data_IF_169852891873
#
_entry.id   IF_169852891873
#
_cell.length_a   1.000
_cell.length_b   1.000
_cell.length_c   1.000
_cell.angle_alpha   90.00
_cell.angle_beta   90.00
_cell.angle_gamma   90.00
#
_symmetry.space_group_name_H-M   'P 1'
#
loop_
_entity.id
_entity.type
_entity.pdbx_description
1 polymer ?
#
# COMPACT_ATOMS: atom_id res chain seq x y z
N UNK A 1 -40.85 -21.12 -9.20
CA UNK A 1 -40.67 -20.63 -10.85
C UNK A 1 -40.86 -22.13 -11.38
N UNK A 2 -40.92 -21.93 -12.89
CA UNK A 2 -40.83 -23.25 -13.68
C UNK A 2 -42.35 -23.66 -13.93
N UNK A 3 -43.19 -23.21 -12.89
CA UNK A 3 -45.04 -24.21 -12.94
C UNK A 3 -45.49 -23.50 -14.42
N UNK A 4 -46.20 -24.57 -14.97
CA UNK A 4 -47.04 -24.29 -16.38
C UNK A 4 -48.52 -24.25 -15.56
N UNK A 5 -49.10 -23.12 -16.08
CA UNK A 5 -50.83 -22.93 -15.45
C UNK A 5 -51.24 -22.78 -17.05
N UNK A 6 -51.98 -23.22 -17.03
CA UNK A 6 -53.56 -23.31 -17.66
C UNK A 6 -54.72 -22.31 -17.22
N UNK A 7 -55.03 -21.65 -18.20
CA UNK A 7 -56.07 -20.72 -17.61
C UNK A 7 -57.43 -21.40 -18.23
N UNK A 8 -58.41 -21.18 -17.76
CA UNK A 8 -60.09 -20.93 -18.37
C UNK A 8 -60.57 -20.18 -17.39
N UNK A 9 -61.83 -19.32 -18.14
CA UNK A 9 -62.54 -18.60 -18.23
C UNK A 9 -64.05 -18.78 -18.81
N UNK A 10 -65.06 -18.45 -18.29
CA UNK A 10 -66.59 -18.67 -18.49
C UNK A 10 -67.19 -17.49 -17.88
N UNK A 11 -68.22 -16.66 -19.02
CA UNK A 11 -68.98 -15.71 -18.49
C UNK A 11 -70.21 -16.42 -17.76
N UNK A 12 -70.53 -15.76 -16.93
CA UNK A 12 -71.74 -16.37 -16.05
C UNK A 12 -72.87 -15.22 -16.23
N UNK A 13 -74.20 -15.82 -16.04
CA UNK A 13 -75.12 -15.28 -15.92
C UNK A 13 -76.67 -15.76 -14.87
N UNK A 14 -77.66 -15.54 -15.02
CA UNK A 14 -78.80 -15.86 -13.92
C UNK A 14 -78.76 -17.44 -14.36
N UNK A 15 -79.08 -18.09 -15.47
CA UNK A 15 -78.94 -19.07 -15.69
C UNK A 15 -77.69 -20.31 -15.29
N UNK A 16 -76.50 -19.61 -15.21
CA UNK A 16 -75.39 -20.12 -15.05
C UNK A 16 -73.83 -19.59 -15.14
N UNK A 17 -72.76 -20.79 -15.39
CA UNK A 17 -71.55 -20.92 -16.61
C UNK A 17 -71.94 -21.28 -17.66
N UNK A 18 -71.53 -20.57 -18.88
CA UNK A 18 -71.11 -20.58 -20.25
C UNK A 18 -70.00 -21.83 -20.19
N UNK A 19 -69.69 -21.91 -21.45
CA UNK A 19 -68.92 -22.77 -21.94
C UNK A 19 -67.45 -22.17 -21.40
N UNK A 20 -66.41 -22.87 -20.93
CA UNK A 20 -65.21 -22.65 -20.89
C UNK A 20 -64.16 -22.32 -21.90
N UNK A 21 -63.80 -20.91 -22.32
CA UNK A 21 -62.40 -20.90 -23.28
C UNK A 21 -60.93 -21.40 -22.59
N UNK A 22 -60.51 -21.79 -22.89
CA UNK A 22 -58.83 -22.30 -22.73
C UNK A 22 -57.90 -21.41 -23.12
N UNK A 23 -56.89 -21.04 -22.32
CA UNK A 23 -55.18 -20.91 -23.30
C UNK A 23 -54.74 -21.83 -24.03
N UNK A 24 -54.25 -20.79 -25.22
CA UNK A 24 -53.61 -21.67 -25.88
C UNK A 24 -52.30 -22.10 -25.65
N UNK A 25 -52.36 -23.52 -24.77
CA UNK A 25 -51.48 -24.08 -23.75
C UNK A 25 -51.12 -23.12 -22.63
N UNK A 26 -50.20 -24.56 -22.29
CA UNK A 26 -49.74 -23.74 -20.71
C UNK A 26 -48.67 -22.51 -20.57
N UNK A 27 -48.92 -21.50 -19.69
CA UNK A 27 -48.49 -20.29 -19.02
C UNK A 27 -46.90 -20.71 -18.19
N UNK A 28 -46.43 -20.06 -18.81
CA UNK A 28 -45.21 -20.28 -17.48
C UNK A 28 -44.74 -19.16 -16.61
N UNK A 29 -44.97 -19.60 -15.08
CA UNK A 29 -44.95 -17.94 -14.43
C UNK A 29 -43.66 -17.94 -14.40
N UNK A 30 -43.24 -16.97 -14.33
CA UNK A 30 -42.23 -15.95 -14.40
C UNK A 30 -42.00 -14.91 -13.48
N UNK A 31 -41.03 -14.62 -12.77
CA UNK A 31 -40.96 -13.46 -12.09
C UNK A 31 -41.16 -11.96 -13.05
N UNK A 32 -41.89 -10.73 -12.54
CA UNK A 32 -42.03 -9.78 -13.29
C UNK A 32 -40.79 -8.67 -13.79
N UNK A 33 -41.10 -8.48 -15.30
CA UNK A 33 -39.90 -8.00 -15.58
C UNK A 33 -39.19 -6.52 -14.99
N UNK A 34 -37.93 -6.89 -14.37
CA UNK A 34 -37.55 -5.70 -13.97
C UNK A 34 -35.99 -5.10 -14.34
N UNK A 35 -35.86 -3.70 -15.00
CA UNK A 35 -35.17 -3.33 -14.88
C UNK A 35 -33.35 -3.48 -13.98
N UNK A 36 -32.54 -4.09 -14.78
CA UNK A 36 -31.70 -4.30 -13.18
C UNK A 36 -31.05 -3.23 -12.95
N UNK A 37 -30.86 -3.30 -11.19
CA UNK A 37 -30.47 -2.37 -10.53
C UNK A 37 -29.47 -2.59 -9.44
N UNK A 38 -28.63 -2.62 -8.93
CA UNK A 38 -27.94 -2.70 -7.69
C UNK A 38 -28.01 -1.79 -6.29
N UNK A 39 -27.98 -2.98 -5.44
CA UNK A 39 -28.59 -2.40 -3.91
C UNK A 39 -27.65 -2.44 -3.35
N UNK A 40 -27.56 -0.91 -2.47
CA UNK A 40 -26.43 -0.38 -1.79
C UNK A 40 -25.14 0.57 -2.58
N UNK A 41 -25.36 0.62 -3.39
CA UNK A 41 -24.46 1.23 -3.78
C UNK A 41 -24.85 2.90 -4.46
N UNK A 42 -23.97 4.17 -3.99
CA UNK A 42 -24.39 5.53 -3.96
C UNK A 42 -23.92 5.87 -5.40
N UNK A 43 -24.92 6.44 -6.27
CA UNK A 43 -24.42 7.06 -7.75
C UNK A 43 -23.31 8.52 -7.27
N UNK A 44 -23.53 8.94 -6.62
CA UNK A 44 -22.39 10.06 -6.54
C UNK A 44 -21.43 9.84 -5.59
N UNK A 45 -21.11 8.81 -5.09
CA UNK A 45 -19.60 8.57 -4.37
C UNK A 45 -19.47 7.06 -4.46
N UNK A 46 -18.46 6.63 -4.96
CA UNK A 46 -18.02 5.53 -5.34
C UNK A 46 -17.70 4.79 -4.02
N UNK A 47 -18.30 3.30 -3.33
CA UNK A 47 -18.07 2.48 -2.32
C UNK A 47 -16.23 2.15 -2.25
N UNK A 48 -15.37 2.41 -1.37
CA UNK A 48 -14.46 2.26 -1.27
C UNK A 48 -14.57 1.33 -0.30
N UNK A 49 -13.74 -0.27 -0.99
CA UNK A 49 -13.03 -1.47 -0.81
C UNK A 49 -11.49 -1.77 -0.21
N UNK A 50 -11.00 -1.10 1.08
CA UNK A 50 -9.87 -1.17 1.45
C UNK A 50 -9.42 -3.40 1.68
N UNK A 51 -8.34 -3.86 1.51
CA UNK A 51 -8.38 -5.07 1.27
C UNK A 51 -6.42 -5.10 1.49
N UNK A 52 -6.07 -6.44 2.01
CA UNK A 52 -4.74 -6.23 2.76
C UNK A 52 -3.90 -6.97 1.34
N UNK A 53 -2.99 -6.46 0.77
CA UNK A 53 -1.46 -7.84 0.53
C UNK A 53 -1.62 -8.57 0.65
N UNK A 54 -1.84 -9.63 -0.06
CA UNK A 54 -1.93 -11.04 0.10
C UNK A 54 -2.96 -11.92 0.28
N UNK A 55 -3.52 -10.77 1.06
CA UNK A 55 -5.23 -11.51 0.96
C UNK A 55 -6.34 -11.54 -0.03
N UNK A 56 -7.23 -11.85 0.06
CA UNK A 56 -8.11 -11.81 -1.07
C UNK A 56 -8.96 -10.66 -1.38
N UNK A 57 -9.57 -10.20 -2.47
CA UNK A 57 -10.37 -9.70 -2.81
C UNK A 57 -11.35 -10.22 -2.91
N UNK A 58 -12.74 -9.62 -2.18
CA UNK A 58 -14.47 -10.05 -2.75
C UNK A 58 -14.83 -8.63 -3.07
N UNK A 59 -15.72 -8.71 -4.48
CA UNK A 59 -16.43 -7.45 -4.47
C UNK A 59 -18.13 -8.26 -4.70
N UNK A 60 -19.16 -7.76 -3.80
CA UNK A 60 -20.39 -8.29 -3.70
C UNK A 60 -21.29 -7.25 -4.49
N UNK A 61 -22.00 -7.23 -5.05
CA UNK A 61 -23.02 -6.25 -6.15
C UNK A 61 -24.46 -7.21 -6.17
N UNK A 62 -25.07 -7.13 -4.70
CA UNK A 62 -26.37 -7.30 -4.68
C UNK A 62 -27.51 -6.44 -5.58
N UNK A 63 -28.01 -7.31 -6.20
CA UNK A 63 -28.72 -6.31 -7.28
C UNK A 63 -30.74 -7.10 -7.42
N UNK A 64 -31.25 -6.36 -7.90
CA UNK A 64 -32.76 -6.71 -8.37
C UNK A 64 -32.27 -7.00 -10.42
N UNK A 65 -33.49 -7.48 -10.97
CA UNK A 65 -33.60 -7.72 -12.09
C UNK A 65 -33.77 -8.65 -12.47
N UNK A 66 -34.87 -8.63 -13.48
CA UNK A 66 -35.80 -10.08 -14.32
C UNK A 66 -35.78 -9.73 -15.45
N UNK A 67 -35.29 -10.16 -16.78
CA UNK A 67 -34.39 -11.49 -16.63
C UNK A 67 -33.40 -11.43 -15.50
N UNK A 68 -32.72 -12.13 -15.39
CA UNK A 68 -30.89 -12.11 -14.60
C UNK A 68 -30.36 -11.35 -15.11
N UNK A 69 -29.55 -10.45 -14.90
CA UNK A 69 -28.95 -9.78 -15.95
C UNK A 69 -27.47 -10.43 -16.02
N UNK A 70 -26.99 -9.98 -17.05
CA UNK A 70 -25.67 -10.27 -17.60
C UNK A 70 -24.59 -8.99 -16.98
N UNK A 71 -23.81 -10.43 -16.06
CA UNK A 71 -22.95 -9.58 -15.46
C UNK A 71 -21.43 -9.19 -15.55
N UNK A 72 -20.85 -7.80 -15.85
CA UNK A 72 -19.28 -7.44 -16.31
C UNK A 72 -18.64 -6.43 -15.60
N UNK A 73 -17.63 -6.94 -15.16
CA UNK A 73 -16.85 -6.24 -13.92
C UNK A 73 -15.82 -5.71 -15.02
N UNK A 74 -15.21 -4.64 -15.03
CA UNK A 74 -14.14 -3.88 -15.10
C UNK A 74 -13.09 -2.89 -14.45
N UNK A 75 -11.79 -3.24 -14.48
CA UNK A 75 -10.52 -2.23 -14.05
C UNK A 75 -10.64 -0.85 -14.71
N UNK A 76 -10.48 0.33 -14.20
CA UNK A 76 -10.11 1.53 -15.37
C UNK A 76 -11.53 1.32 -16.77
N UNK A 77 -10.92 1.37 -17.10
CA UNK A 77 -11.31 1.04 -19.10
C UNK A 77 -11.62 -0.77 -19.46
N UNK A 78 -10.73 -1.24 -18.91
CA UNK A 78 -10.60 -2.87 -19.18
C UNK A 78 -11.67 -3.55 -18.90
N UNK A 79 -12.39 -4.92 -19.26
CA UNK A 79 -13.20 -5.78 -18.87
C UNK A 79 -11.85 -6.66 -18.16
N UNK A 80 -12.92 -7.13 -17.01
CA UNK A 80 -12.37 -8.44 -16.53
C UNK A 80 -12.80 -9.49 -16.82
N UNK A 81 -11.60 -10.54 -17.39
CA UNK A 81 -12.61 -11.75 -18.14
C UNK A 81 -11.57 -12.81 -16.98
N UNK A 82 -12.91 -13.78 -16.39
CA UNK A 82 -12.22 -14.85 -15.48
C UNK A 82 -11.55 -15.66 -15.83
N UNK A 83 -10.47 -15.98 -15.23
CA UNK A 83 -9.16 -16.71 -15.61
C UNK A 83 -9.15 -17.66 -14.44
N UNK A 84 -8.00 -18.46 -14.30
CA UNK A 84 -8.01 -19.59 -12.97
C UNK A 84 -7.85 -18.53 -11.45
N UNK A 85 -7.35 -17.64 -11.60
CA UNK A 85 -7.17 -17.05 -10.39
C UNK A 85 -8.64 -15.88 -10.08
N UNK A 86 -9.11 -15.51 -11.31
CA UNK A 86 -10.05 -14.47 -11.47
C UNK A 86 -11.71 -14.98 -11.59
N UNK A 87 -12.38 -14.63 -10.67
CA UNK A 87 -13.80 -15.68 -11.03
C UNK A 87 -15.15 -14.48 -10.47
N UNK A 88 -15.94 -14.63 -11.72
CA UNK A 88 -16.92 -13.71 -11.42
C UNK A 88 -18.47 -14.93 -11.27
N UNK A 89 -19.13 -14.56 -10.07
CA UNK A 89 -20.09 -15.34 -9.78
C UNK A 89 -21.40 -14.71 -9.47
N UNK A 90 -22.55 -15.24 -10.22
CA UNK A 90 -23.84 -14.80 -9.89
C UNK A 90 -24.52 -15.89 -9.41
N UNK A 91 -24.81 -15.07 -8.24
CA UNK A 91 -26.11 -16.66 -7.31
C UNK A 91 -26.24 -15.34 -6.22
N UNK A 92 -28.29 -16.46 -6.01
CA UNK A 92 -29.19 -15.55 -5.50
C UNK A 92 -29.03 -13.84 -5.16
N UNK A 93 -28.83 -13.35 -6.01
CA UNK A 93 -28.98 -11.88 -6.63
C UNK A 93 -28.14 -11.00 -6.11
N UNK A 94 -26.71 -11.84 -6.27
CA UNK A 94 -25.59 -11.48 -6.02
C UNK A 94 -24.46 -11.55 -7.06
N UNK A 95 -24.20 -10.33 -7.59
CA UNK A 95 -22.80 -10.40 -8.31
C UNK A 95 -21.45 -10.35 -7.83
N UNK A 96 -20.78 -11.16 -7.82
CA UNK A 96 -19.17 -11.09 -6.94
C UNK A 96 -18.23 -11.07 -8.09
N UNK A 97 -17.35 -10.31 -8.32
CA UNK A 97 -16.12 -10.50 -8.54
C UNK A 97 -15.12 -11.59 -7.26
N UNK A 98 -14.32 -12.23 -7.39
CA UNK A 98 -13.11 -12.67 -6.45
C UNK A 98 -11.85 -12.98 -7.62
N UNK A 99 -10.96 -12.50 -6.48
CA UNK A 99 -9.56 -12.09 -7.02
C UNK A 99 -8.80 -12.15 -5.26
N UNK A 100 -7.89 -13.94 -5.96
CA UNK A 100 -7.23 -14.04 -4.59
C UNK A 100 -5.52 -13.21 -4.67
N UNK A 101 -4.96 -13.50 -3.45
CA UNK A 101 -3.98 -12.87 -2.90
C UNK A 101 -3.60 -11.27 -4.04
N UNK A 102 -4.61 -10.31 -3.76
CA UNK A 102 -3.86 -9.44 -4.15
C UNK A 102 -2.66 -8.76 -4.04
N UNK A 103 -2.29 -7.58 -4.76
CA UNK A 103 -1.38 -7.00 -4.84
C UNK A 103 -1.86 -5.46 -5.13
N UNK A 104 -0.80 -4.49 -4.75
CA UNK A 104 -0.83 -2.98 -5.21
C UNK A 104 -1.08 -2.95 -6.29
N UNK A 105 -1.24 -3.90 -7.49
CA UNK A 105 -1.19 -3.89 -8.79
C UNK A 105 -2.41 -3.98 -9.03
N UNK A 106 -3.09 -4.28 -8.32
CA UNK A 106 -4.63 -4.48 -8.11
C UNK A 106 -5.56 -3.77 -7.36
N UNK A 107 -4.67 -2.60 -7.11
CA UNK A 107 -5.57 -1.35 -6.95
C UNK A 107 -6.31 -0.20 -8.06
N UNK A 108 -7.12 0.19 -7.87
CA UNK A 108 -7.92 1.17 -8.85
C UNK A 108 -9.24 1.25 -8.47
N UNK A 109 -9.82 1.89 -9.87
CA UNK A 109 -11.30 2.10 -10.15
C UNK A 109 -12.10 1.14 -10.75
N UNK A 110 -12.78 0.27 -10.12
CA UNK A 110 -13.97 -0.30 -10.54
C UNK A 110 -15.34 -0.29 -11.07
N UNK A 111 -15.46 -1.06 -11.92
CA UNK A 111 -16.96 -0.94 -11.96
C UNK A 111 -17.89 -2.65 -12.63
N UNK A 112 -18.83 -2.45 -12.08
CA UNK A 112 -19.95 -3.94 -12.05
C UNK A 112 -21.27 -3.13 -12.81
N UNK A 113 -21.45 -3.58 -14.26
CA UNK A 113 -22.10 -3.24 -15.48
C UNK A 113 -23.18 -4.11 -15.28
N UNK A 114 -24.34 -4.22 -14.82
CA UNK A 114 -25.42 -5.54 -14.94
C UNK A 114 -26.97 -4.98 -15.86
N UNK A 115 -26.82 -5.86 -16.63
CA UNK A 115 -27.27 -5.53 -18.16
C UNK A 115 -28.37 -6.73 -18.24
N UNK A 116 -29.75 -6.46 -18.91
CA UNK A 116 -30.71 -6.91 -19.30
C UNK A 116 -31.51 -6.73 -20.64
N UNK A 117 -32.29 -7.09 -20.85
CA UNK A 117 -33.55 -6.57 -22.39
C UNK A 117 -34.26 -5.30 -21.95
N UNK A 118 -34.49 -5.05 -21.04
CA UNK A 118 -34.60 -3.94 -20.47
C UNK A 118 -34.48 -2.66 -20.53
N UNK A 119 -32.53 -2.90 -19.74
CA UNK A 119 -31.58 -1.59 -19.64
C UNK A 119 -30.72 -2.42 -18.92
N UNK A 120 -29.82 -1.15 -18.61
CA UNK A 120 -28.67 -1.43 -17.45
C UNK A 120 -28.42 -0.42 -16.01
N UNK A 121 -27.64 -1.18 -15.19
CA UNK A 121 -27.20 -0.46 -14.10
C UNK A 121 -25.79 -0.47 -14.10
N UNK A 122 -24.67 0.53 -13.65
CA UNK A 122 -23.72 0.54 -13.49
C UNK A 122 -23.29 1.49 -12.19
N UNK A 123 -22.54 0.13 -11.22
CA UNK A 123 -22.09 0.83 -10.15
C UNK A 123 -20.37 1.05 -10.25
N UNK A 124 -19.88 2.30 -9.45
CA UNK A 124 -18.43 2.18 -9.45
C UNK A 124 -18.04 1.86 -7.96
N UNK A 125 -16.49 1.59 -7.94
CA UNK A 125 -16.01 1.36 -6.45
C UNK A 125 -14.52 1.37 -6.67
N UNK A 126 -13.99 1.98 -5.88
CA UNK A 126 -12.27 2.50 -5.89
C UNK A 126 -12.07 1.15 -4.62
N UNK A 127 -11.15 0.05 -5.33
CA UNK A 127 -10.40 -0.92 -4.44
C UNK A 127 -8.88 -0.16 -4.26
N UNK A 128 -8.44 -0.44 -2.57
CA UNK A 128 -7.35 -0.08 -2.15
C UNK A 128 -6.91 -1.22 -1.71
N UNK A 129 -5.49 -1.53 -2.28
CA UNK A 129 -4.45 -2.42 -1.43
C UNK A 129 -3.90 -1.88 -1.13
N UNK A 130 -3.67 -2.22 0.48
CA UNK A 130 -2.83 -1.61 1.69
C UNK A 130 -1.76 -2.72 2.11
N UNK A 131 -0.95 -2.40 2.22
CA UNK A 131 0.36 -3.18 2.64
C UNK A 131 1.17 -2.40 3.70
N UNK A 132 2.23 -3.01 4.45
CA UNK A 132 3.44 -1.95 5.03
C UNK A 132 3.97 -1.27 3.99
N UNK A 133 5.42 -0.57 4.51
CA UNK A 133 5.98 0.03 3.38
C UNK A 133 7.00 -1.03 2.67
N UNK A 134 7.40 -0.52 1.66
CA UNK A 134 8.85 -1.24 1.10
C UNK A 134 10.18 -0.99 2.03
N UNK A 135 11.19 -1.68 1.88
CA UNK A 135 12.16 -1.15 2.65
C UNK A 135 12.92 -0.53 1.93
N UNK A 136 13.29 0.89 2.89
CA UNK A 136 13.81 1.86 2.41
C UNK A 136 14.87 1.68 1.34
N UNK A 137 15.00 3.11 1.06
CA UNK A 137 16.49 3.13 -0.38
C UNK A 137 17.16 2.72 0.30
N UNK A 138 18.67 2.06 -0.53
CA UNK A 138 19.69 2.28 0.16
C UNK A 138 20.97 3.26 -0.71
N UNK A 139 22.08 3.26 -0.48
CA UNK A 139 22.71 2.86 1.18
C UNK A 139 22.13 3.76 2.07
N UNK A 140 22.46 3.35 3.62
CA UNK A 140 22.31 4.62 4.53
C UNK A 140 23.93 5.01 4.40
N UNK A 141 23.97 6.18 4.29
CA UNK A 141 24.65 6.82 4.36
C UNK A 141 25.11 7.76 5.60
N UNK A 142 26.61 7.12 6.14
CA UNK A 142 26.59 7.97 7.53
C UNK A 142 27.62 8.68 7.69
N UNK A 143 27.50 10.10 8.23
CA UNK A 143 27.97 10.89 7.99
C UNK A 143 28.40 11.79 9.84
N UNK A 144 28.97 12.79 9.75
CA UNK A 144 29.42 13.25 11.13
C UNK A 144 29.75 13.06 12.17
N UNK A 145 31.11 11.27 11.71
CA UNK A 145 30.81 10.54 12.96
C UNK A 145 31.87 11.25 13.75
N UNK A 146 31.60 10.90 15.29
CA UNK A 146 31.88 11.67 16.83
C UNK A 146 32.14 10.19 17.42
N UNK A 147 32.92 10.82 19.26
CA UNK A 147 33.00 9.48 20.04
C UNK A 147 31.66 8.95 20.36
N UNK A 148 30.48 9.89 20.56
CA UNK A 148 29.39 9.69 21.21
C UNK A 148 28.13 9.78 19.70
N UNK A 149 27.84 10.07 19.02
CA UNK A 149 26.95 10.06 17.64
C UNK A 149 27.59 10.09 16.24
N UNK A 150 26.67 9.88 15.57
CA UNK A 150 26.69 10.27 14.14
C UNK A 150 25.72 10.34 13.36
N UNK A 151 26.04 10.66 12.51
CA UNK A 151 24.27 10.99 11.43
C UNK A 151 23.98 9.83 10.52
N UNK A 152 22.55 9.46 10.42
CA UNK A 152 22.37 8.22 9.25
C UNK A 152 21.25 9.34 8.10
N UNK A 153 21.74 9.24 7.12
CA UNK A 153 20.68 9.87 5.71
C UNK A 153 20.51 8.45 4.82
N UNK A 154 19.05 8.58 4.37
CA UNK A 154 18.45 7.50 3.44
C UNK A 154 17.60 7.61 2.84
N UNK A 155 17.03 6.62 1.35
CA UNK A 155 16.00 7.35 0.87
C UNK A 155 14.61 7.02 1.62
N UNK A 156 13.74 7.52 1.17
CA UNK A 156 12.57 6.59 1.47
C UNK A 156 11.94 5.38 0.29
N UNK A 157 11.45 4.47 0.81
CA UNK A 157 10.55 3.65 -0.03
C UNK A 157 9.96 4.16 -1.21
N UNK A 158 10.37 3.56 -2.27
CA UNK A 158 9.53 3.27 -3.41
C UNK A 158 8.33 3.31 -3.47
N UNK A 159 7.70 2.68 -2.62
CA UNK A 159 6.09 2.28 -2.69
C UNK A 159 6.24 2.30 -1.02
N UNK A 160 5.01 3.01 -0.77
CA UNK A 160 4.44 3.27 0.61
C UNK A 160 3.73 2.15 0.87
N UNK A 161 3.01 0.94 0.48
CA UNK A 161 1.92 0.08 0.37
C UNK A 161 0.78 0.91 0.91
N UNK A 162 0.21 1.67 -0.68
CA UNK A 162 -1.02 2.40 -0.28
C UNK A 162 -1.21 3.21 0.84
N UNK A 163 -0.53 3.85 1.93
CA UNK A 163 -0.67 4.40 3.16
C UNK A 163 0.69 5.38 3.33
N UNK A 164 0.19 6.35 3.65
CA UNK A 164 1.90 7.68 4.19
C UNK A 164 2.29 6.80 5.25
N UNK A 165 3.89 7.11 5.05
CA UNK A 165 4.57 6.54 6.02
C UNK A 165 4.63 7.54 7.30
N UNK A 166 4.43 6.58 8.45
CA UNK A 166 4.06 7.64 9.82
C UNK A 166 5.53 8.13 10.18
N UNK A 167 6.46 7.14 10.12
CA UNK A 167 7.70 7.35 10.68
C UNK A 167 8.80 6.05 10.32
N UNK A 168 10.04 6.54 10.62
CA UNK A 168 11.31 5.50 10.52
C UNK A 168 11.54 5.08 11.74
N UNK A 169 12.19 3.76 11.48
CA UNK A 169 12.27 2.73 13.45
C UNK A 169 14.19 2.75 12.66
N UNK A 170 14.48 3.24 13.61
CA UNK A 170 16.18 3.24 13.55
C UNK A 170 16.64 2.40 15.04
N UNK A 171 17.47 1.46 14.40
CA UNK A 171 17.87 0.45 15.33
C UNK A 171 19.74 0.79 15.07
N UNK A 172 20.44 -0.05 16.00
CA UNK A 172 21.66 -0.23 16.34
C UNK A 172 22.19 -1.55 16.45
N UNK A 173 23.15 -2.18 16.12
CA UNK A 173 23.87 -3.14 16.60
C UNK A 173 25.04 -3.03 17.52
N UNK A 174 24.87 -3.03 18.90
CA UNK A 174 25.90 -2.91 19.61
C UNK A 174 26.62 -4.08 19.68
N UNK A 175 27.93 -4.58 19.70
CA UNK A 175 29.38 -5.36 18.83
C UNK A 175 29.21 -5.93 20.36
N UNK A 176 29.02 -5.19 22.04
CA UNK A 176 29.13 -6.10 23.16
C UNK A 176 27.69 -6.58 23.18
N UNK A 177 26.57 -6.42 22.56
CA UNK A 177 25.23 -7.15 23.00
C UNK A 177 24.79 -8.08 21.87
N UNK A 178 25.68 -7.58 21.16
CA UNK A 178 25.08 -8.84 19.73
C UNK A 178 23.86 -8.76 19.40
N UNK A 179 22.87 -7.42 19.56
CA UNK A 179 21.54 -7.37 19.09
C UNK A 179 21.73 -6.22 18.63
N UNK A 180 20.31 -6.46 17.82
CA UNK A 180 19.86 -4.90 17.56
C UNK A 180 18.79 -4.05 18.40
N UNK A 181 19.15 -2.81 18.82
CA UNK A 181 18.43 -1.74 19.88
C UNK A 181 17.78 -0.69 19.29
N UNK A 182 16.52 -0.32 19.17
CA UNK A 182 16.22 0.37 18.97
C UNK A 182 16.52 1.67 19.64
N UNK A 183 16.79 2.66 18.61
CA UNK A 183 17.16 4.55 18.94
C UNK A 183 15.87 5.10 18.93
N UNK A 184 15.20 4.93 17.82
CA UNK A 184 13.89 5.80 17.86
C UNK A 184 13.06 4.80 16.71
N UNK A 185 11.27 5.34 17.30
CA UNK A 185 10.14 5.09 16.39
C UNK A 185 9.72 6.19 16.06
N UNK A 186 9.91 7.61 16.07
CA UNK A 186 9.32 8.57 15.80
C UNK A 186 9.87 9.63 15.18
N UNK A 187 10.78 9.13 14.02
CA UNK A 187 11.76 10.15 13.44
C UNK A 187 10.99 10.13 11.84
N UNK A 188 10.21 11.00 11.52
CA UNK A 188 8.91 11.53 10.18
C UNK A 188 10.53 11.70 9.08
N UNK A 189 11.74 12.03 9.01
CA UNK A 189 12.28 12.28 7.74
C UNK A 189 13.31 11.25 7.35
N UNK A 190 13.83 11.36 6.32
CA UNK A 190 14.48 10.50 5.97
C UNK A 190 15.89 10.55 6.36
N UNK A 191 16.63 11.11 7.58
CA UNK A 191 17.68 11.67 8.41
C UNK A 191 17.50 11.27 9.87
N UNK A 192 18.43 11.17 10.78
CA UNK A 192 18.79 11.05 12.29
C UNK A 192 20.22 10.78 12.23
N UNK A 193 19.85 12.00 13.51
CA UNK A 193 21.27 11.66 14.27
C UNK A 193 21.02 11.04 15.54
N UNK A 194 21.84 9.99 15.61
CA UNK A 194 22.07 8.64 16.57
C UNK A 194 23.27 9.11 17.18
N UNK A 195 22.32 9.24 18.84
CA UNK A 195 23.44 9.60 19.87
C UNK A 195 23.69 8.55 21.48
N UNK A 196 24.61 8.62 21.92
CA UNK A 196 24.78 7.57 23.28
C UNK A 196 25.59 6.40 22.44
N UNK A 197 26.37 6.91 21.78
CA UNK A 197 27.41 6.01 21.41
C UNK A 197 28.62 6.12 22.00
N UNK A 198 29.11 4.40 22.29
CA UNK A 198 30.59 4.79 23.27
C UNK A 198 31.78 4.80 22.32
N UNK A 199 32.90 5.78 22.48
CA UNK A 199 34.01 5.91 22.25
C UNK A 199 34.43 5.04 21.88
N UNK A 200 35.33 4.68 20.30
CA UNK A 200 35.84 2.98 20.25
C UNK A 200 34.97 2.21 19.74
N UNK A 201 34.08 2.20 20.24
CA UNK A 201 33.10 1.04 19.62
C UNK A 201 32.74 1.03 18.11
N UNK A 202 32.14 -0.25 18.12
CA UNK A 202 32.35 -0.47 16.06
C UNK A 202 30.25 -0.63 16.33
N UNK A 203 29.54 0.12 15.26
CA UNK A 203 28.21 -0.02 15.47
C UNK A 203 27.54 -0.58 13.85
N UNK A 204 26.72 -1.41 13.65
CA UNK A 204 25.72 -1.24 12.23
C UNK A 204 24.32 -0.70 12.58
N UNK A 205 24.08 -0.04 11.56
CA UNK A 205 22.60 0.78 11.79
C UNK A 205 21.66 -0.45 10.81
N UNK A 206 20.29 0.07 11.03
CA UNK A 206 19.45 -0.17 10.43
C UNK A 206 18.12 0.53 10.50
N UNK A 207 17.43 0.35 9.17
CA UNK A 207 16.16 2.05 9.06
C UNK A 207 15.13 1.16 8.67
N UNK A 208 13.70 1.11 9.35
CA UNK A 208 12.79 0.41 8.61
C UNK A 208 11.80 1.64 8.89
N UNK A 209 10.96 1.47 7.02
CA UNK A 209 9.94 2.75 7.34
C UNK A 209 8.31 1.63 7.65
N UNK A 210 7.94 2.52 8.58
CA UNK A 210 6.37 2.16 8.96
C UNK A 210 5.07 3.24 8.78
N UNK A 211 4.08 2.17 8.88
CA UNK A 211 2.83 2.80 8.17
C UNK A 211 1.65 2.43 9.22
N UNK A 212 0.95 2.61 9.03
CA UNK A 212 -0.64 2.15 9.48
C UNK A 212 -0.70 0.78 10.09
N UNK A 213 -0.50 0.00 8.50
CA UNK A 213 -0.39 -1.42 8.39
C UNK A 213 0.58 -2.47 8.72
N UNK A 214 2.17 -1.80 8.87
CA UNK A 214 2.79 -2.32 9.81
C UNK A 214 4.44 -1.37 8.81
N UNK A 215 5.15 -2.08 9.72
CA UNK A 215 7.03 -1.81 9.22
C UNK A 215 7.54 -3.28 8.40
N UNK A 216 7.94 -2.05 7.76
CA UNK A 216 8.87 -3.07 6.21
C UNK A 216 10.03 -3.65 6.86
N UNK A 217 10.98 -4.54 5.65
CA UNK A 217 12.09 -4.85 6.09
C UNK A 217 12.88 -3.88 6.23
N UNK A 218 14.20 -3.80 7.42
CA UNK A 218 15.13 -3.07 7.43
C UNK A 218 15.99 -3.14 6.43
N UNK A 219 16.50 -2.22 6.08
CA UNK A 219 17.45 -1.39 5.02
C UNK A 219 19.08 -1.42 6.23
N UNK A 220 19.97 -2.56 5.95
CA UNK A 220 21.02 -1.95 7.14
C UNK A 220 22.05 -1.47 6.15
N UNK A 221 22.94 -0.93 7.17
CA UNK A 221 24.41 -0.20 6.91
C UNK A 221 25.22 -1.71 6.11
N UNK A 222 25.80 -1.06 4.70
CA UNK A 222 26.61 -1.93 4.52
C UNK A 222 27.82 -2.80 5.05
N UNK A 223 28.76 -1.54 6.22
CA UNK A 223 29.70 -1.84 6.44
C UNK A 223 29.11 -1.13 8.15
N UNK A 224 29.92 -1.25 9.48
CA UNK A 224 30.26 -0.92 10.35
C UNK A 224 30.86 0.64 10.66
N UNK A 225 30.37 1.07 11.49
CA UNK A 225 31.77 2.40 11.76
C UNK A 225 32.24 2.40 13.59
N UNK A 226 32.85 2.91 13.41
CA UNK A 226 33.67 2.93 14.44
C UNK A 226 33.20 4.54 15.55
N UNK A 227 32.57 4.13 16.49
CA UNK A 227 32.45 5.92 16.92
C UNK A 227 33.76 6.57 16.99
N UNK A 228 34.46 7.58 16.61
CA UNK A 228 35.64 8.29 17.42
C UNK A 228 35.67 9.20 15.84
N UNK A 229 36.33 10.40 16.81
CA UNK A 229 36.34 11.35 15.85
C UNK A 229 36.78 11.23 14.43
N UNK A 230 37.18 11.31 13.10
CA UNK A 230 38.05 10.94 11.94
C UNK A 230 39.01 11.67 11.97
N UNK A 231 38.58 13.00 12.98
CA UNK A 231 40.18 13.91 12.26
C UNK A 231 41.06 13.26 13.71
N UNK A 232 42.08 13.49 14.22
CA UNK A 232 43.56 13.76 14.48
C UNK A 232 43.80 15.25 15.13
N UNK A 233 44.60 15.25 15.95
CA UNK A 233 44.98 16.48 16.44
C UNK A 233 46.16 16.68 15.47
N UNK A 234 46.34 17.60 14.52
CA UNK A 234 47.25 17.72 13.60
C UNK A 234 48.33 17.73 14.12
N UNK A 235 49.96 17.56 13.58
CA UNK A 235 50.92 17.20 14.00
C UNK A 235 51.62 18.46 14.03
N UNK A 236 52.53 18.86 15.05
CA UNK A 236 53.06 20.68 15.28
C UNK A 236 53.80 20.61 14.07
N UNK A 237 53.81 21.71 13.41
CA UNK A 237 54.86 22.17 12.36
C UNK A 237 56.23 21.61 12.44
N UNK A 238 56.63 21.50 11.21
CA UNK A 238 58.20 21.08 11.46
C UNK A 238 58.78 22.35 10.38
N UNK A 239 59.86 22.00 11.19
CA UNK A 239 61.45 23.36 10.39
C UNK A 239 60.81 24.65 10.52
N UNK A 240 60.85 25.20 12.04
CA UNK A 240 60.31 26.46 12.02
C UNK A 240 61.31 27.56 12.30
N UNK A 241 61.83 28.41 11.01
CA UNK A 241 62.60 29.37 10.35
C UNK A 241 62.33 30.63 11.35
N UNK A 242 63.69 31.37 11.48
CA UNK A 242 63.13 32.81 11.99
C UNK A 242 63.54 33.65 11.19
N UNK A 243 62.91 34.39 10.46
CA UNK A 243 63.03 35.14 9.20
C UNK A 243 63.60 36.93 9.69
N UNK A 244 63.01 37.42 10.36
CA UNK A 244 63.17 38.89 10.97
C UNK A 244 62.95 39.06 12.42
N UNK A 245 63.97 39.59 12.91
CA UNK A 245 64.36 39.64 14.27
C UNK A 245 64.40 41.27 14.04
N UNK A 246 63.59 42.10 15.33
CA UNK A 246 63.51 44.00 15.75
C UNK A 246 63.37 43.46 17.30
N UNK A 247 63.87 44.62 17.99
CA UNK A 247 63.65 44.73 19.21
C UNK A 247 62.50 44.94 19.84
N UNK A 248 61.81 44.64 19.25
CA UNK A 248 60.63 43.62 19.84
C UNK A 248 59.56 43.07 18.77
N UNK A 249 59.98 42.45 18.24
CA UNK A 249 59.05 41.69 17.09
C UNK A 249 59.86 40.70 16.52
N UNK A 250 59.52 39.22 16.38
CA UNK A 250 60.11 38.29 15.57
C UNK A 250 59.12 37.65 14.87
N UNK A 251 59.27 37.39 13.58
CA UNK A 251 58.33 36.81 12.04
C UNK A 251 59.75 35.16 11.95
N UNK A 252 58.14 34.13 12.35
CA UNK A 252 58.40 32.89 12.42
C UNK A 252 57.50 32.18 11.11
N UNK A 253 58.36 31.51 10.34
CA UNK A 253 58.00 30.61 9.15
C UNK A 253 58.13 29.29 9.26
N UNK A 254 57.17 28.65 9.10
CA UNK A 254 57.52 27.32 9.44
C UNK A 254 56.62 26.43 7.93
N UNK A 255 57.17 25.17 7.73
CA UNK A 255 56.02 24.21 6.76
C UNK A 255 55.00 23.57 6.86
N UNK A 256 53.99 23.19 6.28
CA UNK A 256 53.06 22.63 6.69
C UNK A 256 52.91 21.04 7.12
N UNK A 257 52.56 21.02 8.52
CA UNK A 257 52.93 19.75 9.26
C UNK A 257 52.66 18.70 8.20
N UNK A 258 53.22 17.48 8.56
CA UNK A 258 53.40 16.71 7.33
C UNK A 258 51.90 15.28 7.51
N UNK A 259 51.46 15.83 8.80
CA UNK A 259 50.10 15.22 8.72
C UNK A 259 49.07 16.51 9.96
N UNK A 260 47.92 16.72 9.04
CA UNK A 260 47.00 18.08 9.39
C UNK A 260 46.05 17.34 10.22
N UNK A 261 46.00 15.69 10.61
CA UNK A 261 44.73 15.52 10.93
C UNK A 261 43.56 14.78 10.56
N UNK A 262 43.47 15.09 8.84
CA UNK A 262 43.07 14.96 7.97
C UNK A 262 41.82 15.42 7.51
#
# INVERSE_FOLDING_TARGET
NGKEYEFRVAAVNKAGPGEYAKTDGPIQARPPDVVPHAIGFNAFSPKEIIVRAGEDLRIPVPFVGSPIPQVNFAKGSDDIKPDENTQITVKDGIAELFIPKVTGADSGNYACTLKNQLGQDTVQMRVIVVDKPDTPEGPIAISDIKPDSCVLTWKPPKNDGGSPISNYIIEKLDPKKGEWQKVSSYCRVPFYEVTGLTEGSEYKFRVSAENVYGQSHPLESEKPIIAKNPFTAPQGPNNIDVANQTENSVTLSWKKPLNDGG
#
